data_IF_454575198640
#
_entry.id   IF_454575198640
#
_cell.length_a   1.000
_cell.length_b   1.000
_cell.length_c   1.000
_cell.angle_alpha   90.00
_cell.angle_beta   90.00
_cell.angle_gamma   90.00
#
_symmetry.space_group_name_H-M   'P 1'
#
loop_
_entity.id
_entity.type
_entity.pdbx_description
1 polymer ?
#
# COMPACT_ATOMS: atom_id res chain seq x y z
N UNK A 1 -2.32 32.48 -10.12
CA UNK A 1 -3.13 32.34 -9.18
C UNK A 1 -3.75 30.53 -9.28
N UNK A 2 -4.84 30.45 -9.94
CA UNK A 2 -5.69 29.37 -10.59
C UNK A 2 -5.11 28.35 -10.95
N UNK A 3 -4.31 28.62 -12.21
CA UNK A 3 -3.41 27.44 -12.93
C UNK A 3 -1.97 27.20 -12.09
N UNK A 4 -1.69 27.39 -10.74
CA UNK A 4 -0.90 27.33 -9.93
C UNK A 4 -1.34 26.06 -9.08
N UNK A 5 -2.70 26.54 -8.91
CA UNK A 5 -3.66 25.98 -7.74
C UNK A 5 -3.90 24.31 -8.53
N UNK A 6 -4.54 24.48 -9.76
CA UNK A 6 -4.82 23.14 -10.27
C UNK A 6 -3.68 22.51 -10.47
N UNK A 7 -2.49 22.63 -10.82
CA UNK A 7 -1.02 21.69 -11.03
C UNK A 7 -0.98 21.49 -9.93
N UNK A 8 -1.03 22.02 -8.38
CA UNK A 8 -0.77 21.63 -7.51
C UNK A 8 -1.86 20.31 -7.30
N UNK A 9 -2.57 20.03 -7.56
CA UNK A 9 -4.12 19.40 -7.60
C UNK A 9 -3.45 18.30 -8.27
N UNK A 10 -3.32 18.62 -8.99
CA UNK A 10 -2.84 17.71 -10.33
C UNK A 10 -1.93 16.58 -9.64
N UNK A 11 -0.83 16.92 -9.25
CA UNK A 11 0.38 16.61 -9.05
C UNK A 11 0.26 15.49 -7.69
N UNK A 12 -0.73 16.35 -6.50
CA UNK A 12 -0.74 15.55 -5.63
C UNK A 12 -1.87 14.31 -6.06
N UNK A 13 -3.15 14.17 -6.52
CA UNK A 13 -3.49 13.32 -7.37
C UNK A 13 -2.78 12.30 -7.98
N UNK A 14 -2.30 12.05 -8.84
CA UNK A 14 -1.87 11.31 -9.76
C UNK A 14 -0.32 10.71 -8.19
N UNK A 15 -0.03 11.35 -7.17
CA UNK A 15 1.02 10.66 -6.51
C UNK A 15 -0.24 9.69 -5.50
N UNK A 16 -0.85 10.58 -4.95
CA UNK A 16 -2.18 9.68 -4.54
C UNK A 16 -2.43 8.06 -4.77
N UNK A 17 -2.42 8.28 -6.29
CA UNK A 17 -3.00 7.29 -7.22
C UNK A 17 -1.84 6.17 -7.71
N UNK A 18 -0.87 6.54 -7.67
CA UNK A 18 0.08 5.52 -7.77
C UNK A 18 0.87 5.12 -6.52
N UNK A 19 0.71 5.79 -5.61
CA UNK A 19 0.93 5.68 -4.17
C UNK A 19 -0.09 3.99 -3.23
N UNK A 20 -1.34 4.77 -3.88
CA UNK A 20 -2.65 3.67 -3.75
C UNK A 20 -2.37 2.16 -4.83
N UNK A 21 -1.95 2.66 -5.97
CA UNK A 21 -1.38 1.65 -6.88
C UNK A 21 -0.71 0.51 -5.94
N UNK A 22 0.64 0.84 -5.43
CA UNK A 22 1.91 0.03 -5.00
C UNK A 22 1.09 -0.59 -3.70
N UNK A 23 0.33 0.03 -2.93
CA UNK A 23 -0.16 -0.84 -2.06
C UNK A 23 -0.78 -1.57 -2.40
N UNK A 24 -2.10 -1.59 -3.30
CA UNK A 24 -2.39 -2.54 -4.10
C UNK A 24 -1.26 -4.03 -4.81
N UNK A 25 -0.82 -3.13 -5.34
CA UNK A 25 0.75 -4.62 -5.82
C UNK A 25 1.00 -5.22 -4.68
N UNK A 26 1.36 -4.38 -3.95
CA UNK A 26 1.96 -5.43 -1.86
C UNK A 26 0.66 -6.10 -1.42
N UNK A 27 -0.53 -6.09 -1.94
CA UNK A 27 -1.47 -6.84 -1.43
C UNK A 27 -1.44 -8.29 -1.89
N UNK A 28 -1.31 -7.93 -3.54
CA UNK A 28 -1.26 -9.13 -4.60
C UNK A 28 0.16 -10.17 -4.22
N UNK A 29 1.24 -8.84 -4.13
CA UNK A 29 2.48 -9.95 -3.55
C UNK A 29 2.29 -10.62 -2.42
N UNK A 30 1.33 -9.98 -1.14
CA UNK A 30 1.62 -11.03 -0.03
C UNK A 30 0.99 -11.89 -0.24
N UNK A 31 -0.45 -11.91 -1.13
CA UNK A 31 -1.22 -13.21 -1.45
C UNK A 31 -0.67 -14.27 -2.64
N UNK A 32 0.55 -13.93 -2.86
CA UNK A 32 1.01 -14.50 -3.90
C UNK A 32 1.75 -15.63 -3.40
N UNK A 33 2.49 -14.86 -2.08
CA UNK A 33 3.97 -15.28 -1.38
C UNK A 33 3.14 -16.53 -0.91
N UNK A 34 2.07 -15.73 -0.24
CA UNK A 34 1.42 -17.23 0.97
C UNK A 34 0.84 -18.27 -0.10
N UNK A 35 0.21 -18.24 -1.36
CA UNK A 35 -0.86 -19.37 -1.91
C UNK A 35 0.74 -19.97 -2.54
N UNK A 36 1.43 -19.64 -3.03
CA UNK A 36 2.71 -20.46 -3.56
C UNK A 36 4.26 -20.66 -2.74
N UNK A 37 4.02 -20.18 -1.78
CA UNK A 37 5.20 -20.35 -1.01
C UNK A 37 6.45 -20.10 -1.76
N UNK A 38 6.30 -19.01 -2.77
CA UNK A 38 7.37 -18.53 -3.67
C UNK A 38 8.53 -17.62 -2.95
N UNK A 39 9.60 -18.04 -2.97
CA UNK A 39 10.97 -17.06 -2.41
C UNK A 39 11.14 -16.44 -3.52
N UNK A 40 10.99 -15.28 -4.27
CA UNK A 40 11.54 -14.14 -5.07
C UNK A 40 13.18 -14.06 -4.96
N UNK A 41 14.02 -14.54 -5.82
CA UNK A 41 15.65 -13.98 -6.05
C UNK A 41 15.74 -13.24 -7.15
N UNK A 42 17.71 -12.44 -7.09
CA UNK A 42 17.58 -11.42 -7.84
C UNK A 42 16.70 -10.36 -8.03
N UNK A 43 16.88 -9.69 -9.44
CA UNK A 43 16.36 -8.53 -9.68
C UNK A 43 14.97 -8.48 -8.85
N UNK A 44 14.19 -9.41 -9.30
CA UNK A 44 12.78 -9.63 -8.80
C UNK A 44 12.34 -9.27 -7.29
N UNK A 45 13.41 -10.00 -6.21
CA UNK A 45 13.81 -9.88 -5.07
C UNK A 45 13.47 -8.41 -4.86
N UNK A 46 14.40 -7.24 -5.57
CA UNK A 46 14.76 -5.64 -5.41
C UNK A 46 13.05 -4.95 -5.40
N UNK A 47 12.72 -5.52 -6.58
CA UNK A 47 11.56 -4.61 -7.28
C UNK A 47 10.41 -5.12 -5.69
N UNK A 48 10.07 -6.12 -5.51
CA UNK A 48 9.05 -6.84 -4.55
C UNK A 48 9.76 -5.60 -3.19
N UNK A 49 10.98 -5.84 -2.81
CA UNK A 49 11.81 -5.29 -1.88
C UNK A 49 11.17 -3.80 -1.81
N UNK A 50 11.28 -3.18 -2.88
CA UNK A 50 11.27 -1.67 -2.80
C UNK A 50 9.30 -1.12 -3.02
N UNK A 51 8.87 -1.87 -3.18
CA UNK A 51 7.40 -2.10 -2.85
C UNK A 51 7.07 -2.04 -1.15
N UNK A 52 8.04 -3.37 -0.30
CA UNK A 52 7.52 -3.17 0.57
C UNK A 52 8.64 -2.30 1.54
N UNK A 53 9.43 -1.80 1.20
CA UNK A 53 9.78 -0.51 1.97
C UNK A 53 9.12 0.53 2.13
N UNK A 54 8.20 1.05 0.34
CA UNK A 54 7.51 2.25 0.21
C UNK A 54 6.50 1.99 1.03
N UNK A 55 5.45 0.83 1.61
CA UNK A 55 4.49 0.61 2.17
C UNK A 55 4.30 0.07 3.58
N UNK A 56 5.81 -0.36 3.68
CA UNK A 56 6.13 -1.16 5.49
C UNK A 56 5.52 0.06 6.64
N UNK A 57 6.68 1.55 6.11
CA UNK A 57 6.17 2.38 7.34
C UNK A 57 4.86 2.86 7.97
N UNK A 58 4.04 3.45 6.94
CA UNK A 58 2.81 3.57 7.30
C UNK A 58 1.70 2.39 7.94
N UNK A 59 2.01 1.52 7.09
CA UNK A 59 1.07 0.31 7.58
C UNK A 59 1.63 -0.47 9.02
N UNK A 60 3.29 -0.28 9.43
CA UNK A 60 3.64 -0.95 10.39
C UNK A 60 3.34 0.62 11.85
N UNK A 61 3.16 1.93 11.61
CA UNK A 61 2.54 2.69 11.90
C UNK A 61 0.98 2.56 12.91
N UNK A 62 0.22 2.21 11.45
CA UNK A 62 -1.31 1.52 11.63
C UNK A 62 -1.27 0.57 12.62
N UNK A 63 -0.86 -0.79 12.44
CA UNK A 63 -0.44 -1.79 13.12
C UNK A 63 -0.44 -1.73 14.98
N UNK A 64 0.24 -0.59 15.17
CA UNK A 64 0.46 -0.18 16.30
C UNK A 64 -1.13 0.32 16.79
N UNK A 65 -2.28 0.38 16.55
CA UNK A 65 -3.37 0.72 16.60
C UNK A 65 -4.39 -0.31 16.37
N UNK A 66 -4.11 -1.16 14.92
CA UNK A 66 -4.97 -2.31 14.50
C UNK A 66 -3.87 -3.23 14.61
N UNK A 67 -4.64 -4.64 15.45
CA UNK A 67 -3.84 -5.50 15.71
C UNK A 67 -4.64 -6.55 14.81
N UNK A 68 -3.27 -7.17 14.05
CA UNK A 68 -3.85 -8.32 12.96
C UNK A 68 -4.61 -9.39 12.90
N UNK A 69 -5.94 -9.47 12.35
CA UNK A 69 -6.79 -10.71 12.55
C UNK A 69 -6.54 -11.98 12.00
N UNK A 70 -6.12 -12.84 13.24
CA UNK A 70 -5.73 -13.74 12.58
C UNK A 70 -6.95 -14.99 12.33
N UNK A 71 -6.33 -15.27 10.89
CA UNK A 71 -7.21 -16.30 10.02
C UNK A 71 -6.65 -17.91 9.47
N UNK A 72 -6.79 -18.35 10.64
CA UNK A 72 -6.49 -20.07 11.34
C UNK A 72 -4.94 -20.00 11.11
N UNK A 73 -4.01 -20.62 10.03
CA UNK A 73 -2.51 -20.54 9.59
C UNK A 73 -1.94 -18.92 9.13
N UNK A 74 -2.86 -18.23 8.71
CA UNK A 74 -2.55 -16.81 8.46
C UNK A 74 -3.00 -15.51 9.23
N UNK A 75 -2.36 -14.46 9.14
CA UNK A 75 -3.00 -13.06 9.67
C UNK A 75 -3.78 -12.24 8.56
N UNK A 76 -4.53 -12.03 8.66
CA UNK A 76 -4.89 -10.40 7.36
C UNK A 76 -4.61 -9.63 8.32
N UNK A 77 -3.90 -8.63 7.49
CA UNK A 77 -3.38 -7.14 7.76
C UNK A 77 -4.93 -6.26 7.16
N UNK A 78 -5.38 -6.13 8.53
CA UNK A 78 -6.03 -5.06 8.29
C UNK A 78 -5.63 -3.75 8.26
N UNK A 79 -4.57 -3.17 8.53
CA UNK A 79 -4.05 -2.08 8.43
C UNK A 79 -3.70 -1.84 6.98
N UNK A 80 -3.27 -2.91 5.96
CA UNK A 80 -3.70 -2.15 4.72
C UNK A 80 -4.84 -1.70 3.90
N UNK A 81 -6.21 -2.32 4.77
CA UNK A 81 -7.53 -2.07 4.05
C UNK A 81 -7.62 -0.78 4.89
N UNK A 82 -7.45 -0.47 5.64
CA UNK A 82 -8.03 1.03 6.08
C UNK A 82 -6.97 2.24 5.95
N UNK A 83 -5.45 1.67 5.52
CA UNK A 83 -4.97 3.15 5.09
C UNK A 83 -5.23 2.69 3.05
N UNK A 84 -5.72 2.25 2.82
CA UNK A 84 -5.75 2.05 1.42
C UNK A 84 -7.14 3.18 1.45
N UNK A 85 -8.25 2.34 2.22
CA UNK A 85 -9.42 2.98 2.07
C UNK A 85 -9.62 4.45 2.49
N UNK A 86 -8.16 4.58 3.31
CA UNK A 86 -8.52 6.12 4.12
C UNK A 86 -8.09 7.10 2.48
N UNK A 87 -6.59 7.02 2.18
CA UNK A 87 -6.28 7.32 0.79
C UNK A 87 -7.22 7.45 -0.05
N UNK A 88 -8.49 6.76 -0.19
CA UNK A 88 -9.18 6.57 -1.00
C UNK A 88 -10.60 7.91 -0.92
N UNK A 89 -10.48 7.88 0.79
CA UNK A 89 -11.15 8.71 1.20
C UNK A 89 -10.93 10.43 1.08
N UNK A 90 -9.50 10.13 1.54
CA UNK A 90 -8.62 11.96 0.81
C UNK A 90 -8.95 12.16 -0.47
N UNK A 91 -8.12 10.95 -1.31
CA UNK A 91 -9.14 11.37 -2.64
C UNK A 91 -10.10 11.57 -2.89
N UNK A 92 -10.88 11.67 -2.41
CA UNK A 92 -12.78 11.83 -2.83
C UNK A 92 -12.42 13.58 -2.34
N UNK A 93 -11.78 14.24 -1.96
CA UNK A 93 -12.18 15.73 -1.26
C UNK A 93 -10.78 16.47 -2.51
N UNK A 94 -10.28 16.04 -3.19
CA UNK A 94 -9.29 16.55 -3.92
C UNK A 94 -9.81 16.87 -5.42
#
# INVERSE_FOLDING_TARGET
MLLGIALARIVLSVLLEAYMSILFIRLILDWVAVLTRWKPRGFIYTLINAVYVVTDPPLNYLRRFIKPLPMGPMYLDLSFIVLWFGLGLVRMFI
#
